data_IF_825319758329
#
_entry.id   IF_825319758329
#
_cell.length_a   1.000
_cell.length_b   1.000
_cell.length_c   1.000
_cell.angle_alpha   90.00
_cell.angle_beta   90.00
_cell.angle_gamma   90.00
#
_symmetry.space_group_name_H-M   'P 1'
#
loop_
_entity.id
_entity.type
_entity.pdbx_description
1 polymer ?
#
# COMPACT_ATOMS: atom_id res chain seq x y z
N UNK A 1 19.84 -36.48 25.48
CA UNK A 1 21.58 -36.68 25.13
C UNK A 1 22.69 -35.36 25.68
N UNK A 2 23.86 -35.56 25.96
CA UNK A 2 24.78 -34.46 26.22
C UNK A 2 24.45 -32.69 26.73
N UNK A 3 24.25 -32.91 28.30
CA UNK A 3 25.75 -32.52 29.12
C UNK A 3 25.95 -30.77 29.17
N UNK A 4 26.24 -30.23 30.09
CA UNK A 4 26.48 -29.06 30.36
C UNK A 4 28.17 -29.19 30.91
N UNK A 5 28.85 -28.10 30.21
CA UNK A 5 29.68 -27.34 31.15
C UNK A 5 30.61 -26.15 31.05
N UNK A 6 29.96 -25.20 31.68
CA UNK A 6 31.11 -23.54 31.71
C UNK A 6 32.44 -23.83 32.19
N UNK A 7 33.60 -23.34 32.04
CA UNK A 7 34.23 -22.51 32.70
C UNK A 7 34.84 -21.59 32.67
N UNK A 8 35.67 -20.34 33.24
CA UNK A 8 36.27 -19.42 33.18
C UNK A 8 37.36 -19.11 33.00
N UNK A 9 37.90 -17.83 32.53
CA UNK A 9 38.98 -16.75 32.18
C UNK A 9 40.09 -17.31 32.95
N UNK A 10 41.38 -17.01 32.15
CA UNK A 10 42.50 -16.25 32.88
C UNK A 10 43.30 -15.74 32.07
N UNK A 11 43.89 -14.64 32.46
CA UNK A 11 44.85 -13.13 31.67
C UNK A 11 46.45 -13.93 32.19
N UNK A 12 46.96 -13.23 30.75
CA UNK A 12 48.89 -12.82 31.35
C UNK A 12 49.21 -12.29 29.79
N UNK A 13 49.20 -11.21 30.11
CA UNK A 13 50.54 -10.47 29.56
C UNK A 13 51.85 -10.59 28.52
N UNK A 14 52.24 -9.92 27.50
CA UNK A 14 53.42 -9.67 26.99
C UNK A 14 53.71 -7.73 26.92
N UNK A 15 55.13 -7.81 26.86
CA UNK A 15 55.94 -6.50 27.27
C UNK A 15 56.26 -5.92 26.31
N UNK A 16 56.95 -4.57 26.97
CA UNK A 16 57.45 -3.52 26.24
C UNK A 16 58.56 -2.92 25.94
N UNK A 17 59.16 -2.34 24.86
CA UNK A 17 59.70 -1.27 24.95
C UNK A 17 60.09 -0.25 23.53
N UNK A 18 59.54 1.03 23.92
CA UNK A 18 60.43 2.19 23.55
C UNK A 18 60.49 3.12 22.69
N UNK A 19 60.33 4.21 23.12
CA UNK A 19 61.39 5.39 24.21
C UNK A 19 61.06 6.85 22.98
N UNK A 20 60.75 7.54 24.18
CA UNK A 20 61.02 9.40 24.12
C UNK A 20 60.62 9.82 22.72
N UNK A 21 60.31 11.62 22.94
CA UNK A 21 60.88 12.68 23.99
C UNK A 21 60.21 13.47 23.59
N UNK A 22 59.50 14.68 24.78
CA UNK A 22 58.93 15.63 25.55
C UNK A 22 58.38 16.90 23.68
N UNK A 23 57.24 17.57 24.42
CA UNK A 23 57.18 19.13 25.54
C UNK A 23 56.02 19.35 25.53
N UNK A 24 55.35 19.86 26.87
CA UNK A 24 54.05 20.47 26.88
C UNK A 24 53.76 22.02 26.62
N UNK A 25 52.60 22.12 26.13
CA UNK A 25 51.81 23.34 26.34
C UNK A 25 50.76 23.40 26.74
N UNK A 26 50.07 24.09 28.26
CA UNK A 26 48.81 24.35 29.02
C UNK A 26 48.15 25.35 27.89
N UNK A 27 47.16 25.85 27.37
CA UNK A 27 46.84 26.84 27.31
C UNK A 27 45.30 26.40 27.20
N UNK A 28 44.37 27.81 28.18
CA UNK A 28 42.86 26.91 28.32
C UNK A 28 41.99 27.43 27.28
N UNK A 29 40.99 26.83 26.49
CA UNK A 29 40.22 27.15 25.57
C UNK A 29 38.74 27.85 26.15
N UNK A 30 39.06 29.71 26.07
CA UNK A 30 37.66 29.82 26.20
C UNK A 30 36.16 29.72 25.71
N UNK A 31 35.00 29.69 25.83
CA UNK A 31 33.80 29.92 25.19
C UNK A 31 34.36 30.20 23.61
N UNK A 32 34.24 29.22 22.67
CA UNK A 32 33.54 30.15 21.30
C UNK A 32 31.92 30.21 21.67
N UNK A 33 31.38 31.70 21.82
CA UNK A 33 30.36 31.21 21.08
C UNK A 33 29.85 31.39 19.38
N UNK A 34 29.34 30.42 19.01
CA UNK A 34 29.22 30.05 17.73
C UNK A 34 28.13 30.62 17.61
N UNK A 35 27.73 32.38 17.18
CA UNK A 35 26.52 32.73 17.37
C UNK A 35 26.24 32.35 15.60
N UNK A 36 25.71 31.20 15.19
CA UNK A 36 25.15 31.16 14.00
C UNK A 36 23.71 31.93 13.62
N UNK A 37 23.97 33.48 12.83
CA UNK A 37 23.27 34.21 12.33
C UNK A 37 22.47 33.56 10.91
N UNK A 38 21.40 32.22 11.38
CA UNK A 38 20.47 32.34 10.12
C UNK A 38 19.78 33.53 9.97
N UNK A 39 20.24 34.30 8.79
CA UNK A 39 19.45 35.22 8.36
C UNK A 39 18.34 34.58 7.24
N UNK A 40 17.24 33.99 8.08
CA UNK A 40 16.11 33.78 7.28
C UNK A 40 15.49 35.00 6.44
N UNK A 41 15.87 35.32 5.41
CA UNK A 41 15.31 36.19 4.12
C UNK A 41 14.02 35.40 3.96
N UNK A 42 13.09 35.25 4.95
CA UNK A 42 11.45 35.30 4.06
C UNK A 42 11.55 35.55 2.46
N UNK A 43 11.21 34.74 1.41
CA UNK A 43 10.80 35.59 1.02
C UNK A 43 9.85 36.14 1.07
N UNK A 44 9.01 37.76 0.02
CA UNK A 44 8.38 38.01 0.64
C UNK A 44 7.76 37.62 -1.15
N UNK A 45 6.02 37.31 -0.40
CA UNK A 45 5.17 37.02 -1.59
C UNK A 45 4.32 36.24 -1.32
N UNK A 46 3.60 35.62 -0.33
CA UNK A 46 2.45 34.81 -1.20
C UNK A 46 1.08 35.54 -1.75
N UNK A 47 1.20 35.40 -3.17
CA UNK A 47 -0.16 36.18 -4.28
C UNK A 47 -1.05 36.21 -3.33
N UNK A 48 -2.29 37.22 -3.93
CA UNK A 48 -3.36 37.26 -3.28
C UNK A 48 -4.23 36.05 -2.98
N UNK A 49 -4.17 35.15 -4.24
CA UNK A 49 -4.42 33.65 -4.22
C UNK A 49 -4.29 32.85 -2.75
N UNK A 50 -3.15 32.88 -1.90
CA UNK A 50 -2.85 32.22 -1.05
C UNK A 50 -3.25 32.57 0.55
N UNK A 51 -4.16 33.08 0.41
CA UNK A 51 -5.26 34.15 1.54
C UNK A 51 -6.44 34.37 1.07
N UNK A 52 -6.88 34.16 0.20
CA UNK A 52 -8.49 34.07 -0.85
C UNK A 52 -8.52 31.73 -0.56
N UNK A 53 -7.43 31.43 -0.82
CA UNK A 53 -7.57 29.72 -0.29
C UNK A 53 -7.77 29.44 0.57
N UNK A 54 -7.22 30.48 1.66
CA UNK A 54 -7.26 30.03 3.09
C UNK A 54 -8.66 30.44 3.79
N UNK A 55 -9.67 30.98 3.09
CA UNK A 55 -11.02 31.62 3.37
C UNK A 55 -11.79 30.42 3.07
N UNK A 56 -11.48 29.69 2.14
CA UNK A 56 -12.39 28.87 1.66
C UNK A 56 -12.25 26.94 1.81
N UNK A 57 -11.07 27.12 2.99
CA UNK A 57 -10.24 25.87 3.70
C UNK A 57 -11.26 25.90 4.70
N UNK A 58 -12.26 26.12 4.76
CA UNK A 58 -12.83 26.07 6.15
C UNK A 58 -14.00 24.85 5.75
N UNK A 59 -13.94 24.52 4.87
CA UNK A 59 -14.70 23.05 4.86
C UNK A 59 -13.91 21.61 5.78
N UNK A 60 -14.54 21.34 6.99
CA UNK A 60 -14.48 20.28 7.84
C UNK A 60 -14.39 18.74 6.98
N UNK A 61 -13.21 18.30 6.36
CA UNK A 61 -14.35 17.15 6.56
C UNK A 61 -14.13 15.62 7.37
N UNK A 62 -15.71 14.87 7.86
CA UNK A 62 -15.31 14.33 8.66
C UNK A 62 -15.18 12.69 8.31
N UNK A 63 -14.21 11.97 8.64
CA UNK A 63 -13.89 10.57 8.34
C UNK A 63 -13.82 9.82 9.89
N UNK A 64 -13.77 8.58 9.47
CA UNK A 64 -13.57 7.37 10.17
C UNK A 64 -11.87 7.00 9.00
N UNK A 65 -11.15 6.58 10.45
CA UNK A 65 -9.50 5.74 9.59
C UNK A 65 -9.68 4.38 10.32
N UNK A 66 -9.87 3.49 8.75
CA UNK A 66 -9.85 2.14 9.20
C UNK A 66 -8.28 1.06 8.36
N UNK A 67 -8.15 0.12 8.97
CA UNK A 67 -7.27 -1.00 8.29
C UNK A 67 -8.16 -1.99 7.73
N UNK A 68 -7.43 -2.60 7.04
CA UNK A 68 -7.54 -4.46 6.63
C UNK A 68 -5.95 -4.85 6.11
N UNK A 69 -5.65 -5.47 7.16
CA UNK A 69 -4.04 -6.29 7.17
C UNK A 69 -2.77 -5.17 6.71
N UNK A 70 -2.90 -4.22 7.31
CA UNK A 70 -2.28 -3.10 7.10
C UNK A 70 -2.67 -1.80 5.92
N UNK A 71 -3.16 -2.32 5.25
CA UNK A 71 -3.64 -1.29 4.27
C UNK A 71 -4.72 -0.82 4.81
N UNK A 72 -4.46 1.02 5.27
CA UNK A 72 -5.04 1.88 5.69
C UNK A 72 -6.20 2.93 4.80
N UNK A 73 -7.11 3.17 5.04
CA UNK A 73 -7.96 3.66 4.39
C UNK A 73 -9.11 5.20 5.30
N UNK A 74 -9.26 6.41 4.46
CA UNK A 74 -9.92 7.31 5.44
C UNK A 74 -11.46 7.25 4.80
N UNK A 75 -12.31 6.67 5.53
CA UNK A 75 -13.42 6.43 5.38
C UNK A 75 -14.66 7.58 5.58
N UNK A 76 -15.37 8.11 4.53
CA UNK A 76 -16.02 9.15 4.36
C UNK A 76 -17.56 8.87 4.20
N UNK A 77 -18.64 9.28 5.18
CA UNK A 77 -19.73 8.68 5.03
C UNK A 77 -20.36 10.08 3.95
N UNK A 78 -20.59 9.68 2.59
CA UNK A 78 -21.07 10.28 1.29
C UNK A 78 -22.42 9.80 0.90
N UNK A 79 -23.10 9.00 1.95
CA UNK A 79 -24.47 8.83 1.55
C UNK A 79 -25.61 10.08 0.94
N UNK A 80 -25.46 11.02 1.66
CA UNK A 80 -25.91 12.64 1.17
C UNK A 80 -25.48 13.03 -0.16
N UNK A 81 -24.52 12.56 -1.03
CA UNK A 81 -24.64 12.83 -2.34
C UNK A 81 -23.80 12.07 -3.34
N UNK A 82 -24.16 12.33 -4.72
CA UNK A 82 -23.58 11.16 -5.78
C UNK A 82 -22.39 11.74 -6.44
N UNK A 83 -21.63 12.82 -5.50
CA UNK A 83 -20.13 13.28 -5.83
C UNK A 83 -19.23 13.03 -4.60
N UNK A 84 -18.14 12.52 -5.12
CA UNK A 84 -17.46 12.41 -3.76
C UNK A 84 -16.72 14.06 -3.22
N UNK A 85 -17.11 14.01 -1.56
CA UNK A 85 -17.08 15.45 -1.03
C UNK A 85 -15.18 15.91 -1.00
N UNK A 86 -14.33 15.17 -1.64
CA UNK A 86 -13.24 15.66 -1.56
C UNK A 86 -12.43 15.68 -3.19
N UNK A 87 -11.89 15.82 -4.12
CA UNK A 87 -11.58 15.63 -5.11
C UNK A 87 -9.99 14.62 -5.20
N UNK A 88 -9.82 14.34 -6.08
CA UNK A 88 -8.61 13.55 -6.51
C UNK A 88 -7.23 14.22 -5.82
N UNK A 89 -7.09 14.91 -6.39
CA UNK A 89 -5.77 15.81 -5.72
C UNK A 89 -6.04 16.32 -4.37
N UNK A 90 -7.35 16.48 -3.72
CA UNK A 90 -6.94 16.90 -2.42
C UNK A 90 -7.04 15.51 -2.11
N UNK A 91 -7.75 14.28 -2.23
CA UNK A 91 -7.13 13.20 -1.48
C UNK A 91 -5.77 12.61 -1.33
N UNK A 92 -5.03 13.06 -2.74
CA UNK A 92 -3.79 12.47 -2.65
C UNK A 92 -2.72 13.44 -1.56
N UNK A 93 -3.84 14.69 -1.29
CA UNK A 93 -3.04 15.57 0.04
C UNK A 93 -3.15 15.18 1.18
N UNK A 94 -4.84 14.81 1.50
CA UNK A 94 -4.79 13.77 2.79
C UNK A 94 -4.15 12.15 3.00
N UNK A 95 -3.85 11.45 1.49
CA UNK A 95 -3.01 10.85 1.86
C UNK A 95 -1.73 11.01 2.54
N UNK A 96 -1.26 11.97 2.13
CA UNK A 96 0.53 12.32 2.55
C UNK A 96 0.76 11.87 3.85
N UNK A 97 1.34 11.09 4.37
CA UNK A 97 2.12 10.47 5.50
C UNK A 97 2.61 11.31 6.46
N UNK A 98 2.94 12.39 6.02
CA UNK A 98 3.82 13.46 7.23
C UNK A 98 2.74 14.67 7.15
N UNK A 99 2.19 15.63 6.03
CA UNK A 99 1.88 16.30 5.76
C UNK A 99 -0.07 16.53 6.00
N UNK A 100 -0.31 15.44 5.86
CA UNK A 100 -1.82 15.06 5.86
C UNK A 100 -2.29 14.17 7.04
N UNK A 101 -2.94 13.14 6.82
CA UNK A 101 -3.70 12.17 7.73
C UNK A 101 -3.31 11.02 7.65
N UNK A 102 -2.64 10.94 6.42
CA UNK A 102 -1.49 9.54 6.16
C UNK A 102 -2.68 8.23 5.97
N UNK A 103 -2.90 7.35 4.50
CA UNK A 103 -3.63 6.48 4.57
C UNK A 103 -3.09 5.77 2.84
N UNK A 104 -3.89 4.98 2.76
CA UNK A 104 -3.00 4.38 1.40
C UNK A 104 -4.72 4.67 0.31
N UNK A 105 -5.80 5.27 0.76
CA UNK A 105 -6.43 5.78 0.04
C UNK A 105 -7.42 6.38 0.65
N UNK A 106 -8.40 6.78 -0.40
CA UNK A 106 -10.05 7.64 0.45
C UNK A 106 -11.01 7.02 -0.02
N UNK A 107 -11.54 6.08 0.87
CA UNK A 107 -12.78 5.56 0.60
C UNK A 107 -14.41 6.27 0.84
N UNK A 108 -15.47 6.37 -0.04
CA UNK A 108 -16.70 7.23 -0.07
C UNK A 108 -17.60 6.17 0.16
N UNK A 109 -18.71 6.38 0.84
CA UNK A 109 -19.75 5.27 1.25
C UNK A 109 -21.19 6.31 -0.03
N UNK A 110 -21.58 5.63 -1.12
CA UNK A 110 -22.11 7.19 -1.51
C UNK A 110 -23.65 5.59 -1.79
N UNK A 111 -24.38 6.79 -2.00
CA UNK A 111 -25.61 6.40 -2.08
C UNK A 111 -26.02 5.12 -3.16
N UNK A 112 -26.90 3.89 -3.23
CA UNK A 112 -26.66 2.96 -4.03
C UNK A 112 -27.43 3.43 -5.29
N UNK A 113 -27.36 2.50 -6.43
CA UNK A 113 -27.28 2.38 -7.47
C UNK A 113 -27.42 1.24 -8.22
N UNK A 114 -28.78 1.40 -8.91
CA UNK A 114 -29.39 0.14 -10.34
C UNK A 114 -29.02 -0.93 -8.59
N UNK A 115 -30.18 -0.76 -8.22
CA UNK A 115 -30.46 -1.19 -6.52
C UNK A 115 -29.57 -2.23 -5.84
N UNK A 116 -28.25 -1.54 -5.55
CA UNK A 116 -27.22 -2.20 -4.72
C UNK A 116 -27.96 -0.99 -3.57
N UNK A 117 -27.52 -1.36 -2.36
CA UNK A 117 -27.74 -0.45 -1.24
C UNK A 117 -26.83 0.48 -1.12
N UNK A 118 -25.58 0.71 -1.56
CA UNK A 118 -24.76 1.57 -1.29
C UNK A 118 -24.04 1.77 -2.50
N UNK A 119 -22.88 2.68 -3.20
CA UNK A 119 -22.25 2.44 -3.73
C UNK A 119 -20.56 2.47 -3.40
N UNK A 120 -19.49 2.12 -3.95
CA UNK A 120 -18.15 2.66 -3.23
C UNK A 120 -17.54 2.93 -3.90
N UNK A 121 -16.54 4.16 -4.05
CA UNK A 121 -15.88 4.81 -4.90
C UNK A 121 -14.41 4.54 -4.14
N UNK A 122 -13.74 4.94 -4.59
CA UNK A 122 -11.73 5.14 -4.12
C UNK A 122 -10.90 5.94 -4.50
N UNK A 123 -10.35 6.72 -3.76
CA UNK A 123 -9.13 7.58 -4.38
C UNK A 123 -8.12 6.76 -3.61
N UNK A 124 -7.30 6.28 -4.85
CA UNK A 124 -5.81 6.03 -4.22
C UNK A 124 -5.31 7.03 -3.19
N UNK A 125 -3.90 6.80 -2.75
CA UNK A 125 -2.86 8.03 -2.67
C UNK A 125 -2.11 9.06 -3.63
N UNK A 126 -2.34 8.61 -4.40
CA UNK A 126 -2.09 9.27 -5.37
C UNK A 126 -2.90 9.82 -6.57
N UNK A 127 -3.86 10.42 -5.84
CA UNK A 127 -5.14 10.61 -6.49
C UNK A 127 -5.74 9.64 -7.52
N UNK A 128 -5.32 8.76 -8.31
CA UNK A 128 -5.90 7.71 -9.55
C UNK A 128 -7.28 7.13 -8.20
N UNK A 129 -8.40 6.63 -9.50
CA UNK A 129 -9.93 5.90 -8.94
C UNK A 129 -9.40 4.70 -9.58
N UNK A 130 -8.88 3.74 -9.12
CA UNK A 130 -9.25 2.18 -9.19
C UNK A 130 -10.78 1.98 -8.99
N UNK A 131 -11.25 0.76 -9.63
CA UNK A 131 -12.39 0.12 -9.94
C UNK A 131 -12.78 -0.45 -8.65
N UNK A 132 -12.12 -1.02 -7.82
CA UNK A 132 -12.09 -2.13 -6.38
C UNK A 132 -11.15 -2.36 -5.63
N UNK A 133 -11.09 -2.27 -4.16
CA UNK A 133 -10.21 -2.61 -3.27
C UNK A 133 -11.12 -3.48 -2.64
N UNK A 134 -10.14 -4.84 -2.54
CA UNK A 134 -10.92 -5.89 -1.89
C UNK A 134 -10.50 -6.16 0.09
N UNK A 135 -9.36 -5.09 0.56
CA UNK A 135 -9.60 -4.41 1.94
C UNK A 135 -10.18 -3.28 2.35
N UNK A 136 -10.60 -2.61 1.25
CA UNK A 136 -11.86 -1.47 1.43
C UNK A 136 -12.83 -1.66 1.49
N UNK A 137 -13.08 -2.72 0.61
CA UNK A 137 -15.00 -3.04 1.15
C UNK A 137 -15.11 -3.76 2.17
N UNK A 138 -14.18 -4.40 3.07
CA UNK A 138 -14.25 -5.12 3.65
C UNK A 138 -14.39 -3.91 5.37
N UNK A 139 -13.70 -3.10 5.32
CA UNK A 139 -13.55 -1.81 5.81
C UNK A 139 -14.55 -0.94 5.79
N UNK A 140 -15.22 -0.82 4.44
CA UNK A 140 -16.36 -0.38 3.76
C UNK A 140 -17.90 -1.08 4.45
N UNK A 141 -17.90 -3.02 4.70
CA UNK A 141 -18.93 -2.99 5.88
C UNK A 141 -19.09 -2.76 7.44
N UNK A 142 -17.96 -2.81 7.72
CA UNK A 142 -17.64 -2.57 9.00
C UNK A 142 -17.82 -1.20 9.01
N UNK A 143 -17.74 0.12 8.37
CA UNK A 143 -18.25 1.53 8.45
C UNK A 143 -19.52 1.59 8.63
N UNK A 144 -20.12 0.61 7.38
CA UNK A 144 -21.58 0.78 7.55
C UNK A 144 -22.38 0.26 8.52
N UNK A 145 -22.17 -1.10 8.75
CA UNK A 145 -22.87 -1.57 10.05
C UNK A 145 -22.92 -1.13 11.62
N UNK A 146 -21.19 -0.25 11.60
CA UNK A 146 -21.49 1.13 12.65
C UNK A 146 -22.42 2.30 12.18
N UNK A 147 -22.01 2.84 11.47
CA UNK A 147 -23.24 4.13 11.00
C UNK A 147 -24.56 3.81 11.27
N UNK A 148 -25.09 2.51 10.68
CA UNK A 148 -26.41 2.23 10.84
C UNK A 148 -26.45 1.34 12.49
N UNK A 149 -25.71 1.63 13.20
CA UNK A 149 -25.97 0.74 14.42
C UNK A 149 -26.33 -0.94 14.37
N UNK A 150 -25.88 -1.35 13.27
CA UNK A 150 -26.33 -3.03 12.86
C UNK A 150 -25.22 -4.08 13.78
N UNK A 151 -25.32 -5.11 14.21
CA UNK A 151 -25.21 -6.38 15.09
C UNK A 151 -25.31 -7.29 14.23
N UNK A 152 -24.06 -8.79 14.42
CA UNK A 152 -24.12 -9.49 14.63
C UNK A 152 -23.79 -10.00 12.58
N UNK A 153 -24.50 -11.18 12.35
CA UNK A 153 -24.05 -10.96 10.66
C UNK A 153 -24.83 -10.15 9.86
N UNK A 154 -24.26 -9.26 8.87
CA UNK A 154 -24.67 -8.67 7.44
C UNK A 154 -24.60 -8.30 6.24
N UNK A 155 -25.43 -8.47 5.51
CA UNK A 155 -24.92 -8.54 3.73
C UNK A 155 -25.30 -7.30 3.73
N UNK A 156 -24.52 -6.74 2.05
CA UNK A 156 -24.39 -5.46 1.95
C UNK A 156 -24.38 -5.79 0.44
N UNK A 157 -24.84 -5.07 -0.72
CA UNK A 157 -25.10 -4.63 -1.70
C UNK A 157 -24.47 -3.96 -2.28
N UNK A 158 -22.69 -3.75 -2.43
CA UNK A 158 -22.40 -2.34 -2.54
C UNK A 158 -21.71 -2.86 -4.40
N UNK A 159 -22.46 -1.18 -4.95
CA UNK A 159 -21.79 -1.16 -6.35
C UNK A 159 -20.37 -0.86 -6.89
N UNK A 160 -19.44 -1.05 -7.30
CA UNK A 160 -18.12 -0.80 -7.68
C UNK A 160 -17.57 -0.79 -8.99
N UNK A 161 -16.89 0.26 -9.89
CA UNK A 161 -16.24 -0.08 -11.09
C UNK A 161 -15.65 -1.24 -11.41
N UNK A 162 -15.52 -2.17 -10.31
CA UNK A 162 -15.53 -3.68 -10.79
C UNK A 162 -17.02 -4.60 -10.82
N UNK A 163 -17.76 -3.81 -10.82
CA UNK A 163 -19.34 -4.23 -10.49
C UNK A 163 -20.37 -4.55 -8.88
N UNK A 164 -20.97 -5.53 -9.48
CA UNK A 164 -21.33 -5.80 -8.04
C UNK A 164 -20.85 -6.67 -6.70
N UNK A 165 -20.45 -5.99 -5.97
CA UNK A 165 -20.08 -7.03 -5.02
C UNK A 165 -20.33 -7.03 -3.32
N UNK A 166 -20.18 -8.25 -2.83
CA UNK A 166 -21.36 -8.45 -1.36
C UNK A 166 -20.33 -8.87 -0.66
N UNK A 167 -20.13 -7.95 0.75
CA UNK A 167 -19.22 -8.54 1.73
C UNK A 167 -20.27 -9.03 2.38
N UNK A 168 -20.02 -9.87 3.42
CA UNK A 168 -20.74 -10.58 4.64
C UNK A 168 -20.51 -10.23 5.63
N UNK A 169 -20.48 -9.58 6.99
CA UNK A 169 -20.12 -9.72 8.26
C UNK A 169 -20.52 -10.81 8.71
N UNK A 170 -19.39 -11.32 9.25
CA UNK A 170 -19.25 -13.12 9.98
C UNK A 170 -19.98 -12.99 11.27
N UNK A 171 -20.42 -14.14 12.19
CA UNK A 171 -20.53 -14.19 13.50
C UNK A 171 -18.55 -13.69 14.28
N UNK A 172 -18.01 -14.35 13.99
CA UNK A 172 -16.78 -14.28 14.70
C UNK A 172 -16.07 -12.48 14.30
N UNK A 173 -16.76 -11.93 14.01
CA UNK A 173 -16.17 -10.22 13.33
C UNK A 173 -15.64 -10.40 12.37
N UNK A 174 -15.32 -11.51 11.19
CA UNK A 174 -14.76 -11.15 10.09
C UNK A 174 -15.38 -10.97 9.00
N UNK A 175 -14.86 -10.21 8.11
CA UNK A 175 -16.16 -10.18 6.77
C UNK A 175 -15.22 -10.88 5.78
N UNK A 176 -16.27 -11.80 5.32
CA UNK A 176 -16.29 -12.13 3.74
C UNK A 176 -16.76 -11.76 2.56
N UNK A 177 -16.31 -11.76 1.49
CA UNK A 177 -16.37 -11.03 0.35
C UNK A 177 -16.36 -12.27 -0.46
N UNK A 178 -17.70 -12.09 -1.71
CA UNK A 178 -17.53 -12.57 -2.77
C UNK A 178 -16.77 -11.65 -3.70
N UNK A 179 -15.75 -11.89 -4.78
CA UNK A 179 -14.84 -11.07 -5.23
C UNK A 179 -15.55 -11.31 -6.69
N UNK A 180 -16.11 -12.59 -7.29
CA UNK A 180 -16.68 -12.46 -8.28
C UNK A 180 -15.82 -13.22 -8.67
N UNK A 181 -16.11 -14.10 -10.47
CA UNK A 181 -15.03 -14.92 -10.99
C UNK A 181 -13.47 -14.15 -11.46
N UNK A 182 -12.93 -14.72 -11.66
CA UNK A 182 -11.70 -14.47 -12.27
C UNK A 182 -11.28 -14.00 -13.68
N UNK A 183 -10.96 -13.05 -14.45
CA UNK A 183 -10.84 -12.33 -15.45
C UNK A 183 -9.43 -13.19 -15.98
N UNK A 184 -9.36 -13.83 -17.23
CA UNK A 184 -8.45 -14.75 -17.37
C UNK A 184 -7.89 -14.78 -18.61
N UNK A 185 -9.01 -14.21 -19.48
CA UNK A 185 -8.57 -14.26 -20.88
C UNK A 185 -7.16 -12.72 -21.03
N UNK A 186 -6.00 -12.53 -21.46
CA UNK A 186 -4.83 -12.03 -21.57
C UNK A 186 -5.90 -10.18 -22.32
N UNK A 187 -6.14 -10.22 -22.84
CA UNK A 187 -6.78 -8.98 -23.74
C UNK A 187 -7.79 -8.22 -22.00
N UNK A 188 -8.30 -8.91 -21.96
CA UNK A 188 -9.02 -8.07 -20.64
C UNK A 188 -8.37 -8.16 -19.05
N UNK A 189 -7.32 -8.64 -19.40
CA UNK A 189 -6.49 -8.24 -17.60
C UNK A 189 -5.84 -6.81 -18.15
N UNK A 190 -6.18 -5.92 -19.20
CA UNK A 190 -5.17 -5.47 -20.12
C UNK A 190 -3.50 -5.77 -19.99
N UNK A 191 -3.42 -7.39 -20.58
CA UNK A 191 -1.63 -7.67 -20.50
C UNK A 191 -1.94 -7.63 -22.94
N UNK A 192 -0.58 -7.07 -22.64
CA UNK A 192 0.03 -7.72 -24.39
C UNK A 192 1.05 -9.11 -24.17
N UNK A 193 0.86 -9.31 -23.10
CA UNK A 193 1.57 -10.92 -23.04
C UNK A 193 0.52 -11.95 -24.13
N UNK A 194 2.05 -13.29 -24.66
CA UNK A 194 1.03 -13.71 -25.36
C UNK A 194 0.11 -14.70 -24.66
N UNK A 195 -0.89 -14.99 -24.77
CA UNK A 195 -1.73 -16.25 -23.68
C UNK A 195 -0.69 -17.78 -24.08
N UNK A 196 -0.64 -18.45 -23.04
CA UNK A 196 -0.01 -19.63 -23.32
C UNK A 196 -0.51 -20.91 -22.76
N UNK A 197 -1.78 -20.86 -22.34
CA UNK A 197 -2.87 -21.37 -21.95
C UNK A 197 -4.30 -21.19 -22.03
N UNK A 198 -5.28 -21.81 -22.68
CA UNK A 198 -6.57 -21.58 -22.56
C UNK A 198 -6.72 -19.72 -22.94
N UNK A 199 -6.39 -19.45 -23.82
CA UNK A 199 -6.35 -17.95 -23.90
C UNK A 199 -6.03 -16.96 -22.51
N UNK A 200 -5.87 -17.72 -21.66
CA UNK A 200 -4.84 -17.09 -20.73
C UNK A 200 -2.99 -17.26 -20.46
N UNK A 201 -2.70 -15.99 -19.92
CA UNK A 201 -1.35 -15.85 -19.34
C UNK A 201 -0.95 -16.60 -18.57
N UNK A 202 -0.17 -17.54 -18.61
CA UNK A 202 0.31 -18.67 -17.40
C UNK A 202 1.64 -18.84 -17.75
N UNK A 203 2.25 -18.36 -16.90
CA UNK A 203 3.72 -18.77 -16.94
C UNK A 203 4.41 -18.42 -17.98
N UNK A 204 4.21 -17.26 -18.75
CA UNK A 204 4.99 -16.64 -19.72
C UNK A 204 5.95 -16.21 -19.21
N UNK A 205 7.03 -16.07 -20.14
CA UNK A 205 8.19 -14.81 -19.53
C UNK A 205 7.84 -13.71 -19.84
N UNK A 206 8.65 -12.93 -19.15
CA UNK A 206 8.48 -11.34 -18.86
C UNK A 206 10.01 -10.57 -18.78
N UNK A 207 10.33 -10.23 -19.72
CA UNK A 207 11.72 -9.75 -19.01
C UNK A 207 12.02 -7.90 -18.65
N UNK A 208 12.08 -7.84 -17.23
CA UNK A 208 12.49 -6.94 -16.90
C UNK A 208 14.33 -7.23 -16.13
N UNK A 209 14.79 -5.37 -16.32
CA UNK A 209 16.14 -5.71 -16.33
C UNK A 209 16.72 -6.39 -17.01
N UNK A 210 16.58 -6.89 -18.18
CA UNK A 210 17.13 -8.63 -18.56
C UNK A 210 16.91 -9.79 -17.79
N UNK A 211 16.68 -9.82 -17.02
CA UNK A 211 15.52 -11.34 -16.21
C UNK A 211 14.81 -11.72 -16.73
N UNK A 212 14.56 -12.87 -17.33
CA UNK A 212 13.60 -13.10 -17.78
C UNK A 212 12.41 -14.00 -16.46
N UNK A 213 11.26 -13.62 -16.01
CA UNK A 213 10.35 -13.89 -14.98
C UNK A 213 9.25 -14.71 -15.69
N UNK A 214 8.76 -15.89 -14.55
CA UNK A 214 7.88 -16.31 -15.12
C UNK A 214 6.60 -15.72 -14.42
N UNK A 215 5.80 -14.84 -15.42
CA UNK A 215 4.12 -14.48 -14.85
C UNK A 215 2.86 -15.28 -14.95
N UNK A 216 1.61 -15.09 -14.27
CA UNK A 216 0.30 -15.38 -14.47
C UNK A 216 -0.33 -14.52 -14.39
N UNK A 217 -0.75 -13.86 -15.60
CA UNK A 217 -1.68 -12.51 -15.05
C UNK A 217 -3.37 -12.78 -15.15
N UNK A 218 -4.16 -12.02 -14.30
CA UNK A 218 -5.17 -12.57 -13.41
C UNK A 218 -6.04 -11.05 -13.80
N UNK A 219 -7.24 -10.93 -13.85
CA UNK A 219 -8.06 -9.42 -13.00
C UNK A 219 -8.70 -10.25 -12.17
N UNK A 220 -9.19 -9.21 -11.45
CA UNK A 220 -10.49 -8.91 -10.36
C UNK A 220 -11.09 -8.04 -10.46
N UNK A 221 -11.06 -7.68 -11.48
CA UNK A 221 -11.51 -6.09 -12.23
C UNK A 221 -10.65 -5.45 -12.41
N UNK A 222 -9.27 -5.09 -11.26
CA UNK A 222 -8.07 -4.52 -12.03
C UNK A 222 -7.21 -5.96 -12.18
N UNK A 223 -6.00 -5.52 -13.28
CA UNK A 223 -4.98 -6.16 -13.49
C UNK A 223 -4.05 -6.80 -12.31
N UNK A 224 -3.89 -8.06 -12.19
CA UNK A 224 -2.84 -8.46 -11.76
C UNK A 224 -1.68 -9.04 -12.68
N UNK A 225 -0.53 -9.25 -12.00
CA UNK A 225 1.06 -10.09 -12.49
C UNK A 225 1.38 -10.57 -11.40
N UNK A 226 1.48 -12.06 -11.53
CA UNK A 226 1.79 -12.73 -10.50
C UNK A 226 3.12 -12.96 -10.68
N UNK A 227 4.28 -13.89 -9.74
CA UNK A 227 5.28 -14.78 -10.36
C UNK A 227 5.51 -15.51 -9.54
N UNK A 228 6.37 -16.61 -9.41
CA UNK A 228 6.81 -17.27 -8.42
C UNK A 228 8.04 -17.55 -8.54
N UNK A 229 8.75 -16.69 -9.20
CA UNK A 229 10.49 -16.86 -9.27
C UNK A 229 10.95 -16.66 -11.28
N UNK A 230 12.30 -16.38 -11.39
CA UNK A 230 13.04 -16.45 -12.61
C UNK A 230 13.04 -17.34 -13.30
N UNK A 231 13.40 -17.31 -14.39
CA UNK A 231 13.89 -18.67 -15.11
C UNK A 231 15.34 -19.23 -14.12
N UNK A 232 16.51 -18.68 -13.83
CA UNK A 232 17.13 -18.85 -12.89
C UNK A 232 17.09 -19.30 -11.17
N UNK A 233 16.09 -17.89 -10.76
CA UNK A 233 15.97 -18.32 -9.33
C UNK A 233 14.23 -19.21 -8.99
N UNK A 234 14.49 -20.18 -9.54
CA UNK A 234 13.38 -21.24 -9.17
C UNK A 234 12.51 -21.55 -7.75
N UNK A 235 13.46 -20.81 -6.45
CA UNK A 235 12.83 -20.55 -5.61
C UNK A 235 12.81 -19.05 -5.46
N UNK A 236 11.57 -18.52 -4.94
CA UNK A 236 12.01 -16.68 -4.66
C UNK A 236 11.25 -16.74 -2.93
N UNK A 237 12.34 -16.65 -2.29
CA UNK A 237 12.21 -15.74 -1.05
C UNK A 237 11.63 -14.01 -0.74
N UNK A 238 10.32 -14.07 -0.69
CA UNK A 238 9.78 -12.73 -1.03
C UNK A 238 10.45 -11.52 -0.18
N UNK A 239 10.71 -11.82 1.21
CA UNK A 239 11.54 -10.83 2.54
C UNK A 239 12.96 -10.78 2.08
N UNK A 240 13.70 -11.63 0.94
CA UNK A 240 14.97 -10.78 0.11
C UNK A 240 14.56 -9.97 -0.67
N UNK A 241 13.66 -9.68 -1.06
CA UNK A 241 13.43 -8.82 -2.61
C UNK A 241 12.85 -7.49 -2.02
N UNK A 242 13.51 -6.42 -2.66
CA UNK A 242 13.55 -5.06 -2.80
C UNK A 242 12.87 -4.52 -3.66
N UNK A 243 11.25 -4.90 -2.76
CA UNK A 243 10.08 -4.54 -3.49
C UNK A 243 10.63 -3.01 -4.04
N UNK A 244 10.69 -2.15 -3.43
CA UNK A 244 10.37 -0.55 -3.95
C UNK A 244 11.46 -0.03 -5.61
N UNK A 245 12.32 -1.22 -5.64
CA UNK A 245 13.37 -1.35 -6.77
C UNK A 245 13.00 -1.77 -7.81
N UNK A 246 11.81 -3.21 -7.29
CA UNK A 246 11.07 -4.16 -8.64
C UNK A 246 9.72 -3.66 -9.17
N UNK A 247 9.46 -3.64 -7.81
CA UNK A 247 7.68 -3.08 -7.86
C UNK A 247 7.54 -2.22 -9.22
N UNK A 248 7.65 -1.10 -9.38
CA UNK A 248 7.37 -0.42 -10.14
C UNK A 248 8.36 -0.39 -11.52
N UNK A 249 8.66 -1.35 -11.98
CA UNK A 249 9.29 -1.81 -13.08
C UNK A 249 8.32 -3.18 -13.83
N UNK A 250 7.58 -3.83 -12.54
CA UNK A 250 6.51 -4.42 -13.27
C UNK A 250 5.06 -3.57 -13.49
N UNK A 251 5.08 -2.44 -12.44
CA UNK A 251 4.01 -1.85 -12.49
C UNK A 251 3.91 -0.91 -13.64
N UNK A 252 4.72 -0.52 -14.00
CA UNK A 252 4.79 0.38 -15.29
C UNK A 252 5.70 -0.28 -16.58
N UNK A 253 5.56 -1.51 -16.67
CA UNK A 253 5.90 -2.32 -17.87
C UNK A 253 4.82 -2.11 -18.91
N UNK A 254 5.69 -2.23 -20.06
CA UNK A 254 5.03 -1.55 -21.58
C UNK A 254 4.14 -2.31 -21.51
N UNK A 255 4.00 -3.79 -21.10
CA UNK A 255 3.10 -5.66 -21.73
C UNK A 255 2.05 -4.98 -20.24
N UNK A 256 2.06 -3.74 -19.82
CA UNK A 256 0.32 -3.61 -19.21
C UNK A 256 0.25 -2.04 -19.38
N UNK A 257 -0.65 -1.82 -20.65
CA UNK A 257 -1.24 -0.95 -20.84
C UNK A 257 -2.13 0.36 -19.75
N UNK A 258 -2.73 -0.59 -18.92
CA UNK A 258 -3.70 0.38 -17.68
C UNK A 258 -3.06 0.09 -16.43
N UNK A 259 -1.02 -0.40 -16.41
CA UNK A 259 -0.18 -0.29 -15.59
C UNK A 259 -0.71 -1.83 -14.72
N UNK A 260 -0.12 -2.47 -13.93
CA UNK A 260 -0.80 -3.55 -13.07
C UNK A 260 -0.23 -3.47 -11.40
N UNK A 261 -1.10 -3.88 -11.03
CA UNK A 261 -0.74 -4.49 -9.60
C UNK A 261 0.15 -5.45 -9.18
N UNK A 262 1.40 -5.10 -9.17
CA UNK A 262 2.38 -6.12 -8.73
C UNK A 262 1.62 -6.40 -7.45
N UNK A 263 0.78 -7.61 -7.12
CA UNK A 263 0.39 -7.67 -5.95
C UNK A 263 1.97 -8.43 -5.44
N UNK A 264 2.23 -8.01 -4.17
CA UNK A 264 3.39 -8.67 -3.57
C UNK A 264 3.84 -10.06 -4.23
N UNK A 265 4.65 -10.48 -4.67
CA UNK A 265 5.26 -11.72 -5.41
C UNK A 265 5.06 -12.48 -4.20
N UNK A 266 4.18 -13.54 -5.00
CA UNK A 266 3.39 -14.18 -4.43
C UNK A 266 3.73 -15.46 -3.49
N UNK A 267 4.32 -15.50 -2.64
CA UNK A 267 4.36 -16.35 -1.71
C UNK A 267 2.87 -16.88 -1.35
N UNK A 268 2.14 -17.80 -2.29
CA UNK A 268 0.87 -18.30 -2.10
C UNK A 268 1.37 -19.18 -0.83
N UNK A 269 1.25 -19.14 0.51
CA UNK A 269 0.66 -19.87 1.73
C UNK A 269 -0.15 -20.21 1.79
N UNK A 270 -0.23 -21.88 0.26
CA UNK A 270 -1.43 -22.82 0.67
C UNK A 270 -2.07 -22.71 2.24
N UNK A 271 -2.47 -21.83 2.55
CA UNK A 271 -3.12 -22.38 3.15
C UNK A 271 -4.79 -23.16 3.66
N UNK A 272 -4.58 -24.02 2.38
CA UNK A 272 -5.89 -24.64 2.14
C UNK A 272 -6.55 -24.27 1.52
N UNK A 273 -6.34 -24.72 0.09
CA UNK A 273 -7.38 -24.71 -1.32
C UNK A 273 -8.63 -23.78 -1.56
N UNK A 274 -9.00 -23.13 -0.63
CA UNK A 274 -10.25 -21.80 -1.11
C UNK A 274 -10.03 -20.69 -0.41
N UNK A 275 -8.98 -19.96 -0.52
CA UNK A 275 -8.87 -18.70 0.21
C UNK A 275 -7.31 -18.10 -0.48
N UNK A 276 -7.73 -17.29 -1.83
CA UNK A 276 -6.36 -16.47 -1.89
C UNK A 276 -6.53 -15.05 -0.77
N UNK A 277 -5.91 -14.24 -0.06
CA UNK A 277 -5.72 -12.91 0.25
C UNK A 277 -4.64 -12.45 -0.69
N UNK A 278 -5.08 -11.29 -1.04
CA UNK A 278 -4.35 -10.41 -2.04
C UNK A 278 -4.03 -9.74 -0.71
N UNK A 279 -2.65 -9.14 -0.92
CA UNK A 279 -2.57 -7.87 0.18
C UNK A 279 -2.09 -6.47 -1.37
N UNK A 280 -2.55 -5.47 -1.51
CA UNK A 280 -2.74 -4.83 -1.82
C UNK A 280 -1.69 -3.87 -1.37
N UNK A 281 -0.20 -3.41 -1.56
CA UNK A 281 0.16 -2.01 -1.03
C UNK A 281 -0.11 -0.91 -2.41
#
# INVERSE_FOLDING_TARGET
RATSFAANFTTSTAPSSGGRLLRPFRGNPRPRRAVASMAVSAPKSPAAASFLERRESERALHFVKYQGLGNDFIMVDNRDSAVPKVTPEEAAKLCDRNFGIGADGVIFVMPGVNGADYTMRIFNSDGSEPEMCGNGVRCFARFIAEVENLQGTHSFKIHTGAGLIIPEIQDDGKVKVDMGEPILYGPDVPTKLPSTKNEAVVKAELAIDGLAWHVTCVSMGNPHCITFGSKELKVLHVDDLKLSDIGPKFEHHEMFPARTNTGNFLCCYMLNVNALAFVFY
#
